data_IF_436226702822
#
_entry.id   IF_436226702822
#
_cell.length_a   1.000
_cell.length_b   1.000
_cell.length_c   1.000
_cell.angle_alpha   90.00
_cell.angle_beta   90.00
_cell.angle_gamma   90.00
#
_symmetry.space_group_name_H-M   'P 1'
#
loop_
_entity.id
_entity.type
_entity.pdbx_description
1 polymer ?
#
# COMPACT_ATOMS: atom_id res chain seq x y z
N UNK A 1 13.56 -10.71 11.26
CA UNK A 1 13.11 -9.30 11.62
C UNK A 1 11.57 -8.90 11.83
N UNK A 2 11.80 -8.09 12.87
CA UNK A 2 10.07 -7.61 13.36
C UNK A 2 9.84 -6.00 12.81
N UNK A 3 9.35 -5.77 12.72
CA UNK A 3 8.56 -3.98 11.94
C UNK A 3 7.20 -4.39 12.52
N UNK A 4 7.00 -2.90 13.14
CA UNK A 4 5.77 -1.82 13.24
C UNK A 4 4.98 -1.59 12.45
N UNK A 5 3.76 -1.69 11.88
CA UNK A 5 2.92 -1.29 10.97
C UNK A 5 1.77 -0.98 11.77
N UNK A 6 0.27 -0.56 11.20
CA UNK A 6 -0.86 -0.01 11.44
C UNK A 6 -1.96 -0.06 10.12
N UNK A 7 -2.82 -1.24 10.41
CA UNK A 7 -3.40 -1.42 9.22
C UNK A 7 -4.34 -0.25 9.15
N UNK A 8 -4.49 -0.23 7.74
CA UNK A 8 -5.15 0.92 6.71
C UNK A 8 -6.38 0.68 6.07
N UNK A 9 -6.22 -0.21 5.76
CA UNK A 9 -7.58 -0.85 4.95
C UNK A 9 -7.75 -2.52 4.85
N UNK A 10 -8.35 -2.90 4.76
CA UNK A 10 -8.91 -4.04 4.59
C UNK A 10 -10.23 -4.48 3.41
N UNK A 11 -9.73 -4.80 2.17
CA UNK A 11 -10.53 -4.68 1.14
C UNK A 11 -10.95 -6.41 0.96
N UNK A 12 -12.16 -6.86 0.42
CA UNK A 12 -12.46 -7.87 0.05
C UNK A 12 -12.04 -8.00 -1.69
N UNK A 13 -12.01 -9.24 -1.85
CA UNK A 13 -11.65 -9.56 -3.33
C UNK A 13 -12.62 -8.99 -4.48
N UNK A 14 -12.28 -8.08 -5.49
CA UNK A 14 -13.34 -7.64 -5.96
C UNK A 14 -13.74 -8.69 -7.24
N UNK A 15 -12.83 -10.05 -7.45
CA UNK A 15 -13.97 -11.02 -8.11
C UNK A 15 -14.49 -12.05 -7.04
N UNK A 16 -14.72 -11.71 -5.84
CA UNK A 16 -15.61 -12.51 -4.19
C UNK A 16 -14.79 -13.53 -4.42
N UNK A 17 -13.80 -13.79 -4.89
CA UNK A 17 -12.75 -15.16 -4.21
C UNK A 17 -12.82 -14.66 -2.72
N UNK A 18 -12.60 -16.10 -1.78
CA UNK A 18 -12.74 -15.99 -0.55
C UNK A 18 -11.30 -15.13 0.13
N UNK A 19 -10.71 -14.24 -0.34
CA UNK A 19 -9.45 -13.52 0.36
C UNK A 19 -10.04 -12.11 0.39
N UNK A 20 -8.82 -11.47 1.48
CA UNK A 20 -8.56 -9.90 1.82
C UNK A 20 -7.40 -9.26 1.41
N UNK A 21 -7.57 -8.52 0.77
CA UNK A 21 -6.15 -7.54 0.59
C UNK A 21 -6.20 -6.81 1.65
N UNK A 22 -5.01 -7.00 2.92
CA UNK A 22 -4.60 -6.16 3.70
C UNK A 22 -3.93 -4.72 3.51
N UNK A 23 -4.18 -3.75 3.57
CA UNK A 23 -3.09 -2.84 3.67
C UNK A 23 -2.64 -2.04 4.58
N UNK A 24 -1.29 -2.21 4.90
CA UNK A 24 -0.36 -1.81 6.27
C UNK A 24 0.34 -1.04 5.89
N UNK A 25 0.25 0.31 6.95
CA UNK A 25 1.73 1.71 6.82
C UNK A 25 2.07 1.38 8.24
N UNK A 26 3.37 2.28 7.94
CA UNK A 26 4.47 1.82 8.75
C UNK A 26 3.91 3.23 9.89
N UNK A 27 4.18 2.97 10.89
CA UNK A 27 4.04 4.15 11.93
C UNK A 27 5.00 5.07 11.47
N UNK A 28 5.95 5.04 10.83
CA UNK A 28 6.76 6.19 10.29
C UNK A 28 6.02 7.14 9.54
N UNK A 29 5.82 6.61 8.74
CA UNK A 29 4.66 7.44 7.17
C UNK A 29 3.41 7.69 7.63
N UNK A 30 2.95 6.98 8.97
CA UNK A 30 1.82 7.74 9.51
C UNK A 30 2.08 9.02 10.22
N UNK A 31 3.52 9.45 10.28
CA UNK A 31 3.79 10.71 11.95
C UNK A 31 4.05 11.96 10.17
N UNK A 32 3.94 11.04 8.96
CA UNK A 32 5.06 12.08 7.97
C UNK A 32 3.88 12.63 6.97
N UNK A 33 2.79 12.01 7.08
CA UNK A 33 1.41 12.52 7.05
C UNK A 33 0.88 14.34 6.75
N UNK A 34 1.65 14.98 6.89
CA UNK A 34 0.66 16.45 6.32
C UNK A 34 1.96 16.87 4.84
N UNK A 35 2.09 16.01 3.91
CA UNK A 35 1.94 15.92 2.53
C UNK A 35 1.24 15.26 2.18
N UNK A 36 -0.26 16.28 1.98
CA UNK A 36 -1.17 16.30 0.82
C UNK A 36 -0.65 15.31 -0.41
N UNK A 37 -1.09 13.82 -0.03
CA UNK A 37 -1.65 13.61 -1.20
C UNK A 37 -2.64 14.32 -2.34
N UNK A 38 -2.50 14.66 -3.06
CA UNK A 38 -3.70 15.57 -3.54
C UNK A 38 -4.73 13.95 -4.38
N UNK A 39 -5.75 13.85 -3.58
CA UNK A 39 -6.55 12.73 -4.64
C UNK A 39 -7.19 13.11 -5.92
N UNK A 40 -7.13 11.90 -6.57
CA UNK A 40 -7.06 11.83 -7.70
C UNK A 40 -8.42 12.45 -8.69
N UNK A 41 -8.80 12.67 -7.90
CA UNK A 41 -10.67 12.99 -8.10
C UNK A 41 -10.82 14.25 -7.55
N UNK A 42 -10.04 15.36 -7.52
CA UNK A 42 -10.47 16.55 -7.26
C UNK A 42 -9.83 17.61 -8.10
N UNK A 43 -10.56 18.22 -9.26
CA UNK A 43 -10.47 19.36 -10.14
C UNK A 43 -9.02 20.03 -10.59
N UNK A 44 -9.03 20.38 -11.70
CA UNK A 44 -7.96 20.61 -12.83
C UNK A 44 -7.05 22.11 -11.59
N UNK A 45 -6.32 21.96 -11.11
CA UNK A 45 -5.02 23.24 -10.69
C UNK A 45 -4.09 23.31 -12.36
N UNK A 46 -5.16 23.86 -13.64
CA UNK A 46 -4.21 24.47 -14.35
C UNK A 46 -3.43 25.61 -14.22
N UNK A 47 -1.73 25.30 -13.94
CA UNK A 47 -0.85 25.93 -13.83
C UNK A 47 0.31 25.35 -14.39
N UNK A 48 0.63 24.68 -15.34
CA UNK A 48 2.16 24.53 -15.69
C UNK A 48 2.53 23.91 -17.03
N UNK A 49 1.74 22.94 -17.65
CA UNK A 49 2.25 22.05 -18.77
C UNK A 49 1.94 23.08 -20.35
N UNK A 50 3.13 23.22 -20.52
CA UNK A 50 3.33 24.60 -22.01
C UNK A 50 3.70 23.05 -22.36
N UNK A 51 4.00 22.12 -22.74
CA UNK A 51 4.34 20.94 -23.47
C UNK A 51 4.13 19.61 -23.40
N UNK A 52 3.06 18.64 -24.20
CA UNK A 52 2.38 17.39 -24.77
C UNK A 52 3.55 16.27 -24.55
N UNK A 53 5.04 16.41 -24.85
CA UNK A 53 5.96 16.48 -24.17
C UNK A 53 6.52 15.75 -23.03
N UNK A 54 6.49 17.10 -22.15
CA UNK A 54 6.33 16.63 -20.73
C UNK A 54 5.31 16.19 -20.04
N UNK A 55 4.05 16.13 -20.24
CA UNK A 55 3.10 15.42 -19.82
C UNK A 55 3.40 14.26 -19.80
N UNK A 56 3.54 13.48 -21.09
CA UNK A 56 3.90 12.19 -21.07
C UNK A 56 5.59 11.45 -20.29
N UNK A 57 6.49 12.53 -20.28
CA UNK A 57 7.57 12.38 -19.23
C UNK A 57 7.13 11.95 -17.06
N UNK A 58 6.02 13.07 -17.16
CA UNK A 58 5.33 13.14 -16.04
C UNK A 58 4.43 12.13 -15.72
N UNK A 59 3.96 11.58 -16.64
CA UNK A 59 2.80 10.25 -16.44
C UNK A 59 4.17 9.31 -16.72
N UNK A 60 5.26 9.24 -17.06
CA UNK A 60 5.91 7.81 -16.86
C UNK A 60 6.80 8.05 -15.54
N UNK A 61 6.66 9.25 -15.22
CA UNK A 61 6.91 9.37 -13.67
C UNK A 61 6.29 8.99 -12.91
N UNK A 62 4.81 9.29 -13.06
CA UNK A 62 4.00 8.99 -12.02
C UNK A 62 3.84 7.05 -12.60
N UNK A 63 3.76 6.75 -13.53
CA UNK A 63 3.34 5.65 -13.97
C UNK A 63 4.82 4.48 -13.32
N UNK A 64 5.72 5.06 -13.59
CA UNK A 64 7.30 4.27 -12.71
C UNK A 64 7.05 4.16 -11.16
N UNK A 65 6.39 5.34 -10.68
CA UNK A 65 6.33 5.56 -9.60
C UNK A 65 5.22 5.07 -8.57
N UNK A 66 4.04 3.68 -9.52
CA UNK A 66 3.12 3.73 -9.23
C UNK A 66 3.57 2.23 -8.96
N UNK A 67 4.49 1.41 -9.82
CA UNK A 67 5.05 0.32 -9.57
C UNK A 67 6.07 -0.22 -7.74
N UNK A 68 5.73 0.96 -6.89
CA UNK A 68 5.67 0.82 -5.67
C UNK A 68 5.52 2.01 -4.89
N UNK A 69 4.38 1.46 -4.66
CA UNK A 69 3.47 2.76 -3.65
C UNK A 69 4.50 2.76 -2.42
N UNK A 70 5.26 3.96 -1.91
CA UNK A 70 5.96 4.29 -1.06
C UNK A 70 5.26 4.43 0.24
N UNK A 71 5.64 3.18 1.14
CA UNK A 71 5.50 2.93 2.50
C UNK A 71 4.12 2.00 2.60
N UNK A 72 3.89 1.33 1.96
CA UNK A 72 2.20 0.53 2.19
C UNK A 72 2.84 -0.92 1.24
N UNK A 73 2.34 -1.90 2.76
CA UNK A 73 2.66 -3.23 2.04
C UNK A 73 1.24 -3.92 2.29
N UNK A 74 1.31 -4.52 1.13
CA UNK A 74 0.03 -5.04 0.94
C UNK A 74 -0.31 -6.89 1.07
N UNK A 75 -0.69 -7.10 1.93
CA UNK A 75 -1.18 -8.46 2.34
C UNK A 75 -2.29 -9.27 2.12
N UNK A 76 -2.01 -10.64 0.98
CA UNK A 76 -3.49 -10.96 0.65
C UNK A 76 -3.03 -11.86 1.26
N UNK A 77 -4.49 -12.34 2.12
CA UNK A 77 -5.19 -13.29 3.07
C UNK A 77 -6.17 -13.95 2.96
N UNK A 78 -6.27 -15.68 3.02
CA UNK A 78 -7.28 -15.95 3.07
C UNK A 78 -8.78 -15.65 4.20
N UNK A 79 -9.63 -15.44 3.69
CA UNK A 79 -10.87 -15.43 4.66
C UNK A 79 -11.12 -16.21 5.87
N UNK A 80 -10.08 -17.59 6.20
CA UNK A 80 -10.64 -18.00 7.61
C UNK A 80 -9.35 -17.63 8.19
N UNK A 81 -8.21 -17.40 7.57
CA UNK A 81 -6.60 -16.69 8.54
C UNK A 81 -7.48 -15.13 9.10
N UNK A 82 -7.84 -14.28 8.26
CA UNK A 82 -8.22 -13.39 8.33
C UNK A 82 -8.62 -13.61 9.78
N UNK A 83 -9.87 -14.26 9.60
CA UNK A 83 -11.20 -14.18 10.61
C UNK A 83 -10.60 -14.89 12.22
N UNK A 84 -9.71 -15.45 12.06
CA UNK A 84 -8.62 -16.03 13.38
C UNK A 84 -8.05 -15.63 13.58
N UNK A 85 -7.43 -14.45 12.79
CA UNK A 85 -6.56 -12.93 13.39
C UNK A 85 -6.96 -12.11 13.97
N UNK A 86 -8.54 -11.87 13.82
CA UNK A 86 -8.93 -10.75 14.28
C UNK A 86 -8.64 -9.54 13.77
N UNK A 87 -7.77 -9.13 12.87
CA UNK A 87 -7.40 -7.74 12.76
C UNK A 87 -8.83 -6.84 11.75
N UNK A 88 -8.72 -5.79 12.71
CA UNK A 88 -9.44 -4.20 11.95
C UNK A 88 -8.60 -3.17 11.41
N UNK A 89 -9.08 -2.32 11.04
CA UNK A 89 -8.58 -1.21 10.78
C UNK A 89 -7.98 -0.55 11.76
N UNK A 90 -7.30 0.06 11.94
CA UNK A 90 -6.31 1.13 13.14
C UNK A 90 -5.63 0.24 13.78
N UNK A 91 -5.29 -1.01 13.59
CA UNK A 91 -4.76 -2.06 14.61
C UNK A 91 -3.24 -1.87 14.61
N UNK A 92 -2.54 -1.77 15.64
CA UNK A 92 -1.25 -2.12 15.59
C UNK A 92 -0.33 -3.74 15.31
N UNK A 93 0.06 -3.57 14.29
CA UNK A 93 0.63 -5.29 14.20
C UNK A 93 2.15 -5.08 14.17
N UNK A 94 2.82 -6.41 13.97
CA UNK A 94 3.92 -6.85 13.94
C UNK A 94 4.12 -7.70 12.84
N UNK A 95 4.69 -7.19 12.22
CA UNK A 95 5.29 -7.88 10.26
C UNK A 95 6.76 -8.40 10.66
N UNK A 96 6.88 -9.97 10.80
CA UNK A 96 8.39 -10.88 11.17
C UNK A 96 8.50 -11.51 9.85
N UNK A 97 9.83 -11.17 9.24
CA UNK A 97 10.42 -12.06 7.63
C UNK A 97 10.89 -12.66 8.70
N UNK A 98 11.18 -14.19 8.62
CA UNK A 98 12.49 -14.83 8.59
C UNK A 98 12.60 -15.62 7.26
N UNK A 99 14.21 -15.28 7.17
CA UNK A 99 14.72 -16.26 5.90
C UNK A 99 14.64 -17.20 6.16
N UNK A 100 14.22 -18.62 5.09
CA UNK A 100 13.91 -19.89 5.46
C UNK A 100 15.48 -20.40 5.14
N UNK A 101 15.95 -20.93 5.99
CA UNK A 101 17.42 -21.22 5.78
C UNK A 101 17.27 -22.72 5.20
N UNK A 102 17.00 -23.24 4.35
CA UNK A 102 16.99 -24.68 3.70
C UNK A 102 18.44 -24.86 2.85
N UNK A 103 19.46 -25.35 3.94
CA UNK A 103 20.56 -25.64 3.38
C UNK A 103 20.39 -26.97 2.55
N UNK A 104 21.01 -27.19 1.12
CA UNK A 104 20.59 -27.74 -0.13
C UNK A 104 20.15 -28.88 -0.09
N UNK A 105 19.14 -29.45 -0.97
CA UNK A 105 18.70 -30.65 -0.97
C UNK A 105 20.17 -31.77 -1.45
#
# INVERSE_FOLDING_TARGET
MKKEFVVRSIDAAPDGAPYVVVSLSSVKDLKEGTTSTPSPFGGPKVMGFTNMNDMMKDLNKMFSGMGMQSGVTQLKLEMHEYKEMGLSVGDKVYLELTKEETLGI
#
